data_IF_328296167170
#
_entry.id   IF_328296167170
#
_cell.length_a   1.000
_cell.length_b   1.000
_cell.length_c   1.000
_cell.angle_alpha   90.00
_cell.angle_beta   90.00
_cell.angle_gamma   90.00
#
_symmetry.space_group_name_H-M   'P 1'
#
loop_
_entity.id
_entity.type
_entity.pdbx_description
1 polymer ?
#
# COMPACT_ATOMS: atom_id res chain seq x y z
N UNK A 1 -17.08 14.67 -15.42
CA UNK A 1 -17.87 13.06 -15.60
C UNK A 1 -17.22 12.12 -14.68
N UNK A 2 -17.51 11.79 -13.72
CA UNK A 2 -17.26 10.01 -13.18
C UNK A 2 -17.55 9.43 -13.76
N UNK A 3 -16.70 8.41 -14.12
CA UNK A 3 -16.93 7.34 -14.62
C UNK A 3 -17.14 6.26 -13.75
N UNK A 4 -18.56 5.97 -13.88
CA UNK A 4 -19.19 4.36 -13.12
C UNK A 4 -18.70 3.20 -13.43
N UNK A 5 -17.62 2.84 -11.96
CA UNK A 5 -17.50 1.60 -12.14
C UNK A 5 -18.73 0.73 -12.29
N UNK A 6 -18.42 -0.26 -13.46
CA UNK A 6 -19.59 -1.43 -13.28
C UNK A 6 -19.36 -2.30 -12.27
N UNK A 7 -20.74 -2.70 -11.81
CA UNK A 7 -21.34 -3.47 -10.73
C UNK A 7 -20.42 -4.66 -10.67
N UNK A 8 -19.63 -4.61 -9.74
CA UNK A 8 -19.15 -6.45 -9.27
C UNK A 8 -17.16 -6.07 -10.15
N UNK A 9 -17.02 -4.78 -10.12
CA UNK A 9 -15.26 -4.36 -10.36
C UNK A 9 -14.57 -4.76 -9.06
N UNK A 10 -13.56 -5.36 -9.11
CA UNK A 10 -12.86 -5.34 -7.74
C UNK A 10 -12.51 -4.46 -7.51
N UNK A 11 -12.26 -3.84 -6.31
CA UNK A 11 -11.57 -2.92 -5.44
C UNK A 11 -10.03 -2.83 -5.33
N UNK A 12 -9.55 -2.01 -5.15
CA UNK A 12 -8.48 -1.93 -5.18
C UNK A 12 -7.97 -1.10 -3.61
N UNK A 13 -6.64 -1.91 -3.03
CA UNK A 13 -6.19 -1.06 -1.79
C UNK A 13 -4.89 -1.15 -1.99
N UNK A 14 -4.10 0.12 -1.84
CA UNK A 14 -2.77 0.19 -2.02
C UNK A 14 -1.93 0.19 -0.88
N UNK A 15 -0.92 -0.79 0.01
CA UNK A 15 -0.11 -0.55 0.87
C UNK A 15 1.14 -0.40 0.63
N UNK A 16 1.12 0.77 1.76
CA UNK A 16 2.69 1.63 1.49
C UNK A 16 3.49 1.28 2.96
N UNK A 17 4.72 1.44 3.26
CA UNK A 17 5.36 1.31 4.46
C UNK A 17 6.98 0.93 4.28
N UNK A 18 7.04 0.35 5.00
CA UNK A 18 9.02 0.04 5.71
C UNK A 18 9.29 -0.59 4.44
N UNK A 19 10.71 -0.39 3.99
CA UNK A 19 11.46 -1.12 3.47
C UNK A 19 12.09 -2.12 4.14
N UNK A 20 12.12 -1.72 5.29
CA UNK A 20 13.07 -2.28 6.68
C UNK A 20 11.85 -2.32 7.45
N UNK A 21 11.10 -3.73 7.78
CA UNK A 21 10.50 -4.22 8.99
C UNK A 21 10.86 -4.98 9.91
N UNK A 22 10.25 -4.16 10.80
CA UNK A 22 10.58 -5.12 12.28
C UNK A 22 10.18 -6.50 12.31
N UNK A 23 10.14 -7.72 13.18
CA UNK A 23 9.46 -8.65 13.22
C UNK A 23 7.45 -8.19 13.25
N UNK A 24 7.74 -7.51 14.47
CA UNK A 24 6.31 -7.04 14.97
C UNK A 24 5.64 -6.06 13.81
N UNK A 25 6.19 -5.57 12.78
CA UNK A 25 5.82 -4.85 12.08
C UNK A 25 5.38 -5.71 10.54
N UNK A 26 6.22 -6.48 10.57
CA UNK A 26 6.44 -7.79 9.20
C UNK A 26 5.08 -8.34 9.49
N UNK A 27 4.65 -8.67 10.75
CA UNK A 27 3.31 -9.99 11.70
C UNK A 27 2.38 -9.20 10.93
N UNK A 28 2.44 -7.56 11.42
CA UNK A 28 0.88 -6.65 10.63
C UNK A 28 0.84 -6.53 9.82
N UNK A 29 1.74 -6.16 9.07
CA UNK A 29 1.60 -6.56 7.72
C UNK A 29 1.23 -7.64 6.95
N UNK A 30 1.53 -8.41 7.24
CA UNK A 30 0.98 -10.39 6.64
C UNK A 30 -0.54 -10.05 7.08
N UNK A 31 -0.65 -10.10 8.29
CA UNK A 31 -2.71 -9.74 8.71
C UNK A 31 -3.27 -9.12 7.81
N UNK A 32 -2.61 -7.89 7.81
CA UNK A 32 -3.57 -6.86 7.23
C UNK A 32 -3.68 -7.59 5.47
N UNK A 33 -2.73 -8.18 5.12
CA UNK A 33 -2.94 -8.96 3.61
C UNK A 33 -3.64 -9.60 3.58
N UNK A 34 -4.14 -10.71 4.56
CA UNK A 34 -4.67 -11.62 4.83
C UNK A 34 -6.16 -10.84 4.66
N UNK A 35 -6.27 -9.72 5.81
CA UNK A 35 -7.89 -9.67 6.36
C UNK A 35 -8.11 -8.53 4.96
N UNK A 36 -7.58 -8.15 3.98
CA UNK A 36 -7.51 -7.30 2.73
C UNK A 36 -7.98 -8.68 1.82
N UNK A 37 -7.70 -9.81 1.20
CA UNK A 37 -7.39 -11.29 0.60
C UNK A 37 -8.43 -11.72 0.90
N UNK A 38 -9.07 -11.77 2.09
CA UNK A 38 -10.74 -12.25 3.08
C UNK A 38 -11.79 -11.73 2.41
N UNK A 39 -11.55 -10.15 2.83
CA UNK A 39 -12.28 -9.39 2.04
C UNK A 39 -12.93 -9.02 0.45
N UNK A 40 -11.76 -9.83 -0.38
CA UNK A 40 -11.85 -9.77 -1.95
C UNK A 40 -11.38 -8.50 -2.40
N UNK A 41 -10.50 -7.74 -1.91
CA UNK A 41 -9.79 -6.53 -2.37
C UNK A 41 -8.44 -7.15 -2.67
N UNK A 42 -7.89 -6.30 -3.99
CA UNK A 42 -6.93 -6.37 -4.71
C UNK A 42 -5.98 -5.52 -4.19
N UNK A 43 -4.68 -6.09 -4.08
CA UNK A 43 -3.46 -5.29 -2.81
C UNK A 43 -2.33 -4.83 -3.87
N UNK A 44 -2.50 -3.18 -3.83
CA UNK A 44 -1.07 -2.86 -5.08
C UNK A 44 -0.25 -2.51 -3.78
N UNK A 45 1.36 -2.78 -4.04
CA UNK A 45 2.55 -2.13 -3.20
C UNK A 45 3.34 -2.19 -4.27
N UNK A 46 4.69 -1.83 -3.62
CA UNK A 46 5.55 -1.34 -4.05
C UNK A 46 6.54 -2.70 -4.82
N UNK A 47 6.16 -3.89 -4.55
CA UNK A 47 6.72 -5.28 -4.87
C UNK A 47 8.15 -5.05 -4.52
N UNK A 48 8.15 -5.26 -3.30
CA UNK A 48 9.84 -5.30 -2.79
C UNK A 48 9.99 -5.41 -1.46
N UNK A 49 10.53 -5.39 -0.39
CA UNK A 49 11.16 -5.71 0.65
C UNK A 49 10.19 -5.38 1.77
N UNK A 50 10.08 -5.84 3.12
CA UNK A 50 9.67 -5.38 4.70
C UNK A 50 8.70 -5.50 4.11
N UNK A 51 7.83 -4.46 4.47
CA UNK A 51 5.84 -4.54 4.55
C UNK A 51 5.26 -4.68 3.08
N UNK A 52 6.45 -4.27 2.40
CA UNK A 52 5.58 -5.01 0.53
C UNK A 52 5.42 -6.57 1.00
N UNK A 53 7.02 -7.06 1.31
CA UNK A 53 7.05 -8.60 0.95
C UNK A 53 5.86 -9.31 2.23
N UNK A 54 5.64 -8.43 3.15
CA UNK A 54 4.95 -9.26 4.09
C UNK A 54 3.45 -9.21 3.51
N UNK A 55 2.80 -7.90 3.09
CA UNK A 55 1.72 -7.99 2.96
C UNK A 55 1.41 -8.71 1.69
N UNK A 56 2.21 -8.74 0.49
CA UNK A 56 1.90 -9.98 -0.37
C UNK A 56 1.84 -11.67 0.31
N UNK A 57 2.48 -11.90 1.02
CA UNK A 57 2.67 -13.17 1.69
C UNK A 57 1.34 -13.73 2.77
N UNK A 58 0.87 -12.45 3.29
CA UNK A 58 -0.49 -12.40 3.78
C UNK A 58 -1.57 -12.27 2.69
N UNK A 59 -1.85 -12.15 1.67
CA UNK A 59 -2.05 -11.94 0.62
C UNK A 59 -2.52 -13.22 0.02
N UNK A 60 -1.22 -14.26 -0.18
CA UNK A 60 -0.91 -15.19 -1.00
C UNK A 60 -1.40 -16.25 0.12
N UNK A 61 -1.77 -16.46 1.00
CA UNK A 61 -2.20 -17.29 2.18
C UNK A 61 -3.54 -17.44 2.19
N UNK A 62 -4.47 -16.38 1.90
CA UNK A 62 -5.33 -16.19 1.67
C UNK A 62 -6.44 -16.47 -0.14
N UNK A 63 -5.25 -17.10 -0.61
CA UNK A 63 -5.62 -16.90 -2.04
C UNK A 63 -6.14 -15.70 -2.71
N UNK A 64 -5.67 -14.60 -2.22
CA UNK A 64 -5.95 -13.19 -3.18
C UNK A 64 -4.86 -12.56 -4.16
N UNK A 65 -5.48 -11.77 -4.20
CA UNK A 65 -4.57 -11.19 -5.45
C UNK A 65 -3.72 -10.20 -4.87
N UNK A 66 -2.53 -9.60 -5.27
CA UNK A 66 -1.44 -8.72 -5.09
C UNK A 66 -1.23 -8.35 -6.35
N UNK A 67 -0.46 -7.56 -7.02
CA UNK A 67 0.22 -6.75 -7.80
C UNK A 67 1.10 -5.32 -6.95
N UNK A 68 2.48 -6.17 -7.71
CA UNK A 68 3.57 -5.07 -7.13
C UNK A 68 4.28 -4.40 -8.38
N UNK A 69 3.78 -3.58 -7.88
CA UNK A 69 4.91 -2.61 -9.01
C UNK A 69 6.18 -1.67 -8.59
N UNK A 70 6.97 -2.61 -9.74
CA UNK A 70 8.43 -2.56 -9.32
C UNK A 70 9.33 -1.49 -9.61
N UNK A 71 10.14 -0.61 -9.19
CA UNK A 71 10.80 0.80 -9.67
C UNK A 71 11.82 0.34 -10.91
N UNK A 72 12.32 -0.79 -11.26
CA UNK A 72 12.69 -1.60 -11.48
C UNK A 72 12.33 -2.24 -13.22
N UNK A 73 13.54 -1.96 -14.19
CA UNK A 73 12.92 -2.30 -15.28
C UNK A 73 12.89 -4.37 -15.74
N UNK A 74 13.24 -5.10 -14.52
CA UNK A 74 13.22 -6.37 -14.73
C UNK A 74 12.36 -6.83 -13.07
N UNK A 75 12.63 -8.11 -12.79
CA UNK A 75 11.91 -8.91 -11.60
C UNK A 75 12.83 -9.42 -10.83
N UNK A 76 13.92 -9.23 -10.94
CA UNK A 76 15.07 -10.03 -9.80
C UNK A 76 15.23 -9.67 -8.60
N UNK A 77 14.60 -8.67 -7.87
CA UNK A 77 13.94 -7.79 -6.58
C UNK A 77 12.64 -7.92 -6.29
N UNK A 78 11.45 -8.60 -7.05
CA UNK A 78 10.63 -8.68 -6.70
C UNK A 78 10.31 -9.11 -5.60
N UNK A 79 9.22 -9.15 -4.63
CA UNK A 79 8.75 -10.24 -4.20
C UNK A 79 8.21 -11.21 -3.74
N UNK A 80 8.64 -12.43 -3.70
CA UNK A 80 8.26 -13.63 -4.29
C UNK A 80 6.69 -14.42 -4.23
N UNK A 81 5.77 -13.52 -3.38
CA UNK A 81 4.34 -13.81 -3.07
C UNK A 81 3.64 -12.90 -3.52
N UNK A 82 4.29 -12.20 -4.76
CA UNK A 82 3.29 -11.50 -5.53
C UNK A 82 2.75 -12.26 -6.67
N UNK A 83 0.91 -12.14 -6.76
CA UNK A 83 0.29 -12.43 -7.67
C UNK A 83 0.66 -12.24 -9.33
N UNK A 84 1.01 -10.85 -9.31
CA UNK A 84 1.63 -10.29 -10.67
C UNK A 84 2.70 -9.30 -10.37
N UNK A 85 3.49 -8.82 -11.19
CA UNK A 85 4.89 -7.84 -11.07
C UNK A 85 4.70 -7.11 -12.32
N UNK A 86 4.41 -5.34 -12.39
CA UNK A 86 4.53 -5.05 -13.11
C UNK A 86 6.17 -4.21 -13.05
N UNK A 87 6.72 -4.14 -13.91
CA UNK A 87 8.38 -3.46 -14.30
C UNK A 87 8.10 -2.21 -14.44
N UNK A 88 7.90 -1.32 -14.20
CA UNK A 88 7.82 0.17 -14.61
C UNK A 88 8.83 1.09 -15.24
N UNK A 89 10.42 0.67 -14.44
CA UNK A 89 11.06 1.29 -15.18
C UNK A 89 11.34 2.56 -14.70
N UNK A 90 10.81 3.03 -13.61
CA UNK A 90 11.03 4.48 -13.48
C UNK A 90 11.51 5.04 -12.08
N UNK A 91 12.66 4.13 -11.19
CA UNK A 91 12.55 4.28 -10.24
C UNK A 91 11.69 5.07 -8.99
N UNK A 92 11.81 6.23 -8.56
CA UNK A 92 11.00 6.62 -7.37
C UNK A 92 9.64 6.80 -7.92
N UNK A 93 9.65 7.17 -8.94
CA UNK A 93 8.53 8.01 -9.28
C UNK A 93 6.95 6.66 -9.64
N UNK A 94 7.45 5.45 -9.65
CA UNK A 94 7.03 4.63 -9.71
C UNK A 94 5.90 4.72 -8.30
N UNK A 95 6.32 5.38 -7.35
CA UNK A 95 5.34 5.48 -6.14
C UNK A 95 3.96 6.09 -6.56
N UNK A 96 3.86 6.97 -7.02
CA UNK A 96 2.90 7.74 -7.68
C UNK A 96 1.82 6.73 -8.28
N UNK A 97 2.24 5.86 -8.80
CA UNK A 97 1.61 4.69 -9.58
C UNK A 97 1.05 3.48 -8.67
N UNK A 98 1.62 3.52 -7.77
CA UNK A 98 0.95 2.70 -6.53
C UNK A 98 0.14 3.50 -5.49
N UNK A 99 -0.11 4.66 -5.50
CA UNK A 99 -0.82 5.17 -4.52
C UNK A 99 -2.22 5.90 -5.41
N UNK A 100 -1.84 6.15 -7.06
CA UNK A 100 -3.10 6.33 -7.64
C UNK A 100 -4.09 4.88 -8.05
N UNK A 101 -3.18 3.58 -7.73
CA UNK A 101 -3.71 2.64 -8.02
C UNK A 101 -5.11 2.02 -7.75
N UNK A 102 -5.09 2.36 -5.72
CA UNK A 102 -6.06 2.58 -5.10
C UNK A 102 -7.09 2.77 -5.03
N UNK A 103 -8.08 2.66 -4.04
CA UNK A 103 -9.33 3.65 -4.20
C UNK A 103 -9.32 4.35 -2.72
N UNK A 104 -8.28 3.15 -1.67
CA UNK A 104 -7.66 4.05 -0.50
C UNK A 104 -6.20 3.75 -0.24
N UNK A 105 -5.10 4.44 0.97
CA UNK A 105 -4.25 3.85 0.87
C UNK A 105 -4.07 3.83 2.19
N UNK A 106 -2.82 2.45 2.63
CA UNK A 106 -2.87 2.18 3.85
C UNK A 106 -1.31 2.01 4.23
N UNK A 107 -0.98 2.83 4.97
CA UNK A 107 0.48 3.49 5.22
C UNK A 107 0.51 2.61 6.56
N UNK A 108 1.70 1.80 6.88
CA UNK A 108 2.51 0.74 7.73
C UNK A 108 4.11 1.37 7.82
N UNK A 109 4.08 1.33 8.74
CA UNK A 109 5.50 1.90 9.74
C UNK A 109 5.74 3.03 8.56
N UNK A 110 7.26 2.84 8.24
CA UNK A 110 8.05 3.69 7.06
C UNK A 110 8.88 4.63 7.61
N UNK A 111 9.88 4.95 6.78
CA UNK A 111 10.74 6.30 7.23
C UNK A 111 10.26 7.28 5.87
N UNK A 112 10.63 8.38 5.26
CA UNK A 112 10.94 9.39 4.24
C UNK A 112 10.18 8.71 3.27
N UNK A 113 10.47 7.62 2.52
CA UNK A 113 9.50 7.34 1.48
C UNK A 113 8.64 7.05 1.72
N UNK A 114 7.66 6.85 2.58
CA UNK A 114 6.95 6.14 3.33
C UNK A 114 5.84 7.54 3.05
N UNK A 115 6.37 8.93 3.47
CA UNK A 115 6.13 9.87 4.22
C UNK A 115 5.90 10.52 2.97
N UNK A 116 6.56 10.36 1.92
CA UNK A 116 6.21 11.16 0.41
C UNK A 116 5.28 10.72 -0.18
N UNK A 117 4.86 9.16 0.20
CA UNK A 117 3.70 8.60 -0.71
C UNK A 117 2.76 8.89 -0.36
N UNK A 118 2.55 9.06 1.10
CA UNK A 118 1.46 9.24 1.89
C UNK A 118 0.85 10.70 1.22
N UNK A 119 2.16 11.87 1.22
CA UNK A 119 1.51 13.06 0.29
C UNK A 119 1.45 12.58 -0.61
N UNK A 120 1.98 12.06 -1.58
CA UNK A 120 1.65 11.88 -2.89
C UNK A 120 -0.29 11.35 -3.03
N UNK A 121 0.04 10.51 -2.12
CA UNK A 121 -1.99 9.81 -2.00
C UNK A 121 -3.01 10.91 -1.57
N UNK A 122 -2.60 11.86 -0.89
CA UNK A 122 -3.48 12.91 -0.46
C UNK A 122 -3.81 13.60 -1.84
N UNK A 123 -2.51 14.00 -2.09
CA UNK A 123 -2.18 15.19 -3.69
C UNK A 123 -3.26 14.93 -4.90
N UNK A 124 -3.19 13.20 -4.66
CA UNK A 124 -3.90 12.69 -6.14
C UNK A 124 -5.65 12.41 -5.12
N UNK A 125 -5.83 12.80 -3.82
CA UNK A 125 -6.89 12.59 -3.75
C UNK A 125 -7.62 11.13 -2.70
N UNK A 126 -6.60 10.45 -2.82
CA UNK A 126 -6.47 9.19 -1.95
C UNK A 126 -6.62 9.47 -0.91
N UNK A 127 -7.98 8.90 -0.18
CA UNK A 127 -8.02 8.28 1.07
C UNK A 127 -6.67 7.66 2.17
N UNK A 128 -6.40 7.89 3.19
CA UNK A 128 -4.39 7.19 4.06
C UNK A 128 -5.41 6.87 5.02
N UNK A 129 -4.94 5.95 5.50
CA UNK A 129 -5.31 5.10 6.86
C UNK A 129 -3.63 4.65 7.34
N UNK A 130 -3.44 5.04 8.19
CA UNK A 130 -2.09 5.35 9.51
C UNK A 130 -2.09 4.12 9.92
N UNK A 131 -0.76 3.28 9.94
CA UNK A 131 -1.26 1.81 10.58
C UNK A 131 0.23 1.67 11.50
N UNK A 132 0.67 2.59 12.59
CA UNK A 132 2.24 2.31 12.99
C UNK A 132 2.94 3.14 12.17
N UNK A 133 2.78 4.36 11.69
CA UNK A 133 3.21 5.05 10.96
C UNK A 133 3.54 6.79 11.03
N UNK A 134 3.81 7.57 10.35
CA UNK A 134 4.19 9.04 10.78
C UNK A 134 3.05 9.84 11.65
N UNK A 135 3.40 10.29 12.20
CA UNK A 135 2.31 11.07 12.61
C UNK A 135 2.66 13.09 12.14
N UNK A 136 1.11 12.65 11.75
CA UNK A 136 1.22 14.27 10.53
C UNK A 136 0.05 15.32 11.18
N UNK A 137 0.64 16.64 11.49
CA UNK A 137 -0.05 18.03 12.09
C UNK A 137 -0.31 18.75 10.96
N UNK A 138 -1.02 19.11 9.99
CA UNK A 138 -0.81 20.30 8.94
C UNK A 138 -0.17 21.59 10.33
N UNK A 139 0.05 22.70 8.92
CA UNK A 139 0.69 23.92 10.00
C UNK A 139 -0.08 24.61 10.43
N UNK A 140 -1.50 24.13 10.25
CA UNK A 140 -2.52 25.67 10.92
C UNK A 140 -3.17 24.58 12.48
N UNK A 141 -2.40 23.49 12.43
CA UNK A 141 -2.28 22.65 13.58
C UNK A 141 -4.19 21.78 13.78
N UNK A 142 -4.68 21.89 12.40
CA UNK A 142 -6.01 21.52 12.32
C UNK A 142 -6.24 19.79 11.94
N UNK A 143 -7.12 19.35 12.06
CA UNK A 143 -7.18 17.96 11.34
C UNK A 143 -7.00 18.02 9.66
N UNK A 144 -6.36 16.82 9.28
CA UNK A 144 -6.20 16.68 7.63
C UNK A 144 -6.81 15.39 7.47
N UNK A 145 -7.85 16.36 6.87
CA UNK A 145 -8.71 15.67 5.78
C UNK A 145 -8.40 14.46 5.23
N UNK A 146 -9.06 13.25 5.16
CA UNK A 146 -8.71 12.06 4.72
C UNK A 146 -8.00 11.18 4.86
N UNK A 147 -7.11 11.53 5.95
CA UNK A 147 -6.49 10.95 7.14
C UNK A 147 -6.96 10.22 8.10
N UNK A 148 -6.79 8.99 8.31
CA UNK A 148 -7.37 8.15 9.79
C UNK A 148 -6.04 7.90 10.40
N UNK A 149 -6.47 7.65 11.53
CA UNK A 149 -5.17 6.84 12.48
C UNK A 149 -6.52 4.93 12.77
N UNK A 150 -5.26 4.06 12.72
CA UNK A 150 -5.91 2.71 12.86
C UNK A 150 -4.80 2.24 13.61
N UNK A 151 -4.90 1.52 14.97
CA UNK A 151 -4.36 1.12 15.99
C UNK A 151 -3.83 -0.83 15.42
N UNK A 152 -4.81 -1.39 14.83
CA UNK A 152 -4.49 -2.33 14.52
C UNK A 152 -5.19 -2.65 13.38
N UNK A 153 -4.87 -3.89 12.69
CA UNK A 153 -5.61 -4.04 11.06
C UNK A 153 -6.65 -4.41 10.76
N UNK A 154 -7.35 -4.95 11.78
CA UNK A 154 -8.61 -5.32 12.34
C UNK A 154 -9.77 -4.19 13.04
#
# INVERSE_FOLDING_TARGET
MTAVEPAGAPRYVSVIGASRATPELAAKAEELGELLAERGFVVVCGGRSGVMEAVARGVKKKGGVSIGILPEADRLRAAPDLTYTVCSAMGYARNLSVVASGDVVIAVGGAWGTLSEIALARNVGKPVILLDTWSITPPDGGELDGVRRAGTPV
#
